data_IF_423293723968
#
_entry.id   IF_423293723968
#
_cell.length_a   1.000
_cell.length_b   1.000
_cell.length_c   1.000
_cell.angle_alpha   90.00
_cell.angle_beta   90.00
_cell.angle_gamma   90.00
#
_symmetry.space_group_name_H-M   'P 1'
#
loop_
_entity.id
_entity.type
_entity.pdbx_description
1 polymer ?
#
# COMPACT_ATOMS: atom_id res chain seq x y z
N UNK A 1 -38.40 58.19 37.54
CA UNK A 1 -37.70 57.37 36.54
C UNK A 1 -37.96 55.76 37.40
N UNK A 2 -38.53 54.87 36.79
CA UNK A 2 -38.47 53.97 37.15
C UNK A 2 -37.78 52.86 36.47
N UNK A 3 -36.58 52.09 37.16
CA UNK A 3 -35.56 51.28 36.39
C UNK A 3 -35.97 50.03 36.73
N UNK A 4 -36.91 49.29 35.44
CA UNK A 4 -37.38 48.10 35.40
C UNK A 4 -35.68 46.97 34.88
N UNK A 5 -35.29 46.52 36.21
CA UNK A 5 -34.24 45.13 35.66
C UNK A 5 -34.71 43.95 34.98
N UNK A 6 -34.56 43.70 33.56
CA UNK A 6 -35.12 42.57 32.64
C UNK A 6 -33.98 41.27 33.64
N UNK A 7 -34.19 40.48 34.33
CA UNK A 7 -33.46 39.39 34.41
C UNK A 7 -33.33 38.49 33.31
N UNK A 8 -32.81 37.70 32.55
CA UNK A 8 -32.06 37.09 31.74
C UNK A 8 -32.43 36.23 31.97
N UNK A 9 -33.27 34.72 32.39
CA UNK A 9 -32.66 33.20 32.33
C UNK A 9 -32.07 32.56 31.37
N UNK A 10 -30.66 33.03 31.32
CA UNK A 10 -30.43 31.64 30.02
C UNK A 10 -30.74 30.05 30.53
N UNK A 11 -32.22 29.84 29.83
CA UNK A 11 -32.16 28.57 30.00
C UNK A 11 -31.01 27.35 28.94
N UNK A 12 -30.24 26.88 29.25
CA UNK A 12 -28.99 25.94 28.78
C UNK A 12 -30.01 24.79 28.50
N UNK A 13 -30.51 25.08 27.42
CA UNK A 13 -30.92 23.15 26.84
C UNK A 13 -29.64 22.78 26.38
N UNK A 14 -29.62 21.69 27.56
CA UNK A 14 -28.68 20.60 27.11
C UNK A 14 -29.24 19.35 26.22
N UNK A 15 -29.20 20.01 24.66
CA UNK A 15 -29.63 18.51 23.99
C UNK A 15 -28.64 17.55 24.10
N UNK A 16 -29.33 16.59 25.03
CA UNK A 16 -29.32 14.87 25.44
C UNK A 16 -28.79 14.62 23.68
N UNK A 17 -27.50 14.65 23.46
CA UNK A 17 -27.23 13.89 21.97
C UNK A 17 -27.66 12.50 22.53
N UNK A 18 -28.19 12.05 21.24
CA UNK A 18 -27.98 10.68 21.61
C UNK A 18 -27.19 9.96 21.19
N UNK A 19 -25.81 9.28 22.21
CA UNK A 19 -24.82 9.15 21.83
C UNK A 19 -25.29 7.96 21.38
N UNK A 20 -24.50 7.06 20.39
CA UNK A 20 -24.25 5.71 19.26
C UNK A 20 -23.67 4.92 20.40
N UNK A 21 -24.23 4.18 20.88
CA UNK A 21 -23.65 2.80 21.41
C UNK A 21 -22.95 1.59 20.52
N UNK A 22 -21.68 1.41 20.92
CA UNK A 22 -21.46 -0.38 20.25
C UNK A 22 -20.58 -1.34 21.20
N UNK A 23 -21.23 -2.19 21.08
CA UNK A 23 -20.80 -3.01 21.57
C UNK A 23 -19.64 -4.04 21.24
N UNK A 24 -18.60 -3.41 21.86
CA UNK A 24 -17.08 -4.39 21.04
C UNK A 24 -16.90 -5.88 22.41
N UNK A 25 -16.52 -6.55 21.55
CA UNK A 25 -16.17 -8.33 22.33
C UNK A 25 -14.79 -8.41 23.27
N UNK A 26 -13.75 -7.36 22.59
CA UNK A 26 -12.74 -7.29 23.02
C UNK A 26 -12.28 -5.62 23.93
N UNK A 27 -11.24 -5.63 24.91
CA UNK A 27 -10.98 -4.14 25.32
C UNK A 27 -10.24 -3.48 23.89
N UNK A 28 -9.49 -2.34 24.38
CA UNK A 28 -8.61 -1.25 23.40
C UNK A 28 -7.50 -2.27 22.90
N UNK A 29 -7.05 -2.66 23.85
CA UNK A 29 -5.32 -3.56 23.82
C UNK A 29 -5.91 -5.03 23.75
N UNK A 30 -7.18 -5.46 23.34
CA UNK A 30 -7.65 -6.76 23.23
C UNK A 30 -7.86 -7.77 21.74
N UNK A 31 -7.32 -8.47 20.84
CA UNK A 31 -8.03 -9.05 20.12
C UNK A 31 -8.87 -10.39 20.12
N UNK A 32 -10.08 -10.82 19.17
CA UNK A 32 -10.55 -11.77 18.88
C UNK A 32 -10.35 -13.04 18.73
N UNK A 33 -10.21 -14.04 18.86
CA UNK A 33 -9.82 -15.23 18.21
C UNK A 33 -11.07 -16.16 18.69
N UNK A 34 -10.71 -16.86 17.72
CA UNK A 34 -11.82 -18.32 17.69
C UNK A 34 -10.63 -19.58 17.67
N UNK A 35 -11.28 -20.50 18.94
CA UNK A 35 -10.28 -21.64 19.02
C UNK A 35 -11.59 -22.84 19.22
N UNK A 36 -10.95 -24.00 17.86
CA UNK A 36 -11.36 -25.09 18.10
C UNK A 36 -10.84 -26.02 18.55
N UNK A 37 -11.39 -27.20 18.42
CA UNK A 37 -10.94 -28.45 19.21
C UNK A 37 -11.12 -29.54 18.05
N UNK A 38 -10.76 -30.89 18.01
CA UNK A 38 -10.92 -31.96 17.63
C UNK A 38 -11.93 -33.08 18.03
N UNK A 39 -12.80 -32.60 19.43
CA UNK A 39 -13.75 -33.10 19.62
C UNK A 39 -14.92 -33.02 19.35
N UNK A 40 -15.56 -34.30 18.53
CA UNK A 40 -16.48 -34.13 17.21
C UNK A 40 -17.45 -32.84 18.26
N UNK A 41 -17.82 -33.15 19.52
CA UNK A 41 -18.63 -31.98 20.50
C UNK A 41 -18.32 -30.75 21.04
N UNK A 42 -16.99 -30.54 21.14
CA UNK A 42 -16.10 -29.33 20.87
C UNK A 42 -16.76 -28.12 20.23
N UNK A 43 -17.84 -27.07 20.73
CA UNK A 43 -17.76 -26.12 20.04
C UNK A 43 -16.80 -25.01 19.85
N UNK A 44 -16.97 -24.19 18.47
CA UNK A 44 -16.12 -22.99 18.25
C UNK A 44 -16.27 -22.20 19.79
N UNK A 45 -15.15 -21.85 20.36
CA UNK A 45 -15.01 -20.85 21.46
C UNK A 45 -14.37 -19.67 20.65
N UNK A 46 -14.68 -18.37 21.59
CA UNK A 46 -14.18 -17.26 21.51
C UNK A 46 -13.45 -16.31 22.87
N UNK A 47 -11.94 -15.77 22.46
CA UNK A 47 -11.50 -15.78 23.72
C UNK A 47 -10.96 -14.12 22.68
N UNK A 48 -11.08 -13.40 24.14
CA UNK A 48 -9.96 -11.76 24.11
C UNK A 48 -8.18 -12.56 24.59
N UNK A 49 -7.81 -12.09 23.32
CA UNK A 49 -5.69 -11.90 23.68
C UNK A 49 -5.67 -10.77 23.78
N UNK A 50 -4.41 -10.86 25.16
CA UNK A 50 -3.83 -9.42 24.73
C UNK A 50 -2.66 -9.41 23.53
N UNK A 51 -2.91 -8.39 22.92
CA UNK A 51 -1.17 -8.26 22.06
C UNK A 51 0.16 -8.36 22.38
N UNK A 52 -0.02 -7.22 23.67
CA UNK A 52 1.27 -7.21 23.57
C UNK A 52 2.14 -8.11 24.22
N UNK A 53 1.20 -9.08 25.16
CA UNK A 53 1.61 -10.48 26.00
C UNK A 53 1.72 -11.28 25.02
N UNK A 54 1.12 -11.69 23.93
CA UNK A 54 1.40 -13.58 22.82
C UNK A 54 1.82 -13.14 21.24
N UNK A 55 2.14 -11.31 21.23
CA UNK A 55 3.10 -10.75 19.90
C UNK A 55 3.90 -11.98 19.42
N UNK A 56 4.94 -12.72 19.92
CA UNK A 56 5.64 -13.37 19.76
C UNK A 56 5.32 -14.84 18.99
N UNK A 57 3.69 -14.89 19.54
CA UNK A 57 3.30 -16.65 19.64
C UNK A 57 2.32 -16.64 18.40
N UNK A 58 1.63 -15.04 17.60
CA UNK A 58 1.11 -14.89 16.94
C UNK A 58 1.51 -13.79 15.59
N UNK A 59 2.97 -13.92 15.40
CA UNK A 59 3.12 -12.74 14.36
C UNK A 59 2.47 -12.33 12.93
N UNK A 60 2.69 -13.64 12.38
CA UNK A 60 1.37 -13.33 11.33
C UNK A 60 0.40 -12.92 11.49
N UNK A 61 -0.55 -13.23 12.86
CA UNK A 61 -1.95 -12.63 12.77
C UNK A 61 -1.95 -11.32 13.33
N UNK A 62 -0.93 -10.75 13.69
CA UNK A 62 -0.44 -9.31 14.17
C UNK A 62 -0.11 -8.36 12.84
N UNK A 63 -0.39 -8.86 11.63
CA UNK A 63 -0.30 -7.60 10.33
C UNK A 63 -1.83 -7.14 10.34
N UNK A 64 -2.52 -7.06 11.48
CA UNK A 64 -3.71 -6.39 11.17
C UNK A 64 -4.13 -5.10 12.54
N UNK A 65 -5.24 -4.44 12.38
CA UNK A 65 -5.36 -3.31 13.30
C UNK A 65 -6.92 -3.76 13.63
N UNK A 66 -7.16 -3.40 14.97
CA UNK A 66 -8.05 -3.37 15.52
C UNK A 66 -9.07 -2.90 15.09
N UNK A 67 -10.16 -3.00 15.79
CA UNK A 67 -11.15 -2.26 15.72
C UNK A 67 -11.38 -0.59 15.92
N UNK A 68 -11.30 0.73 15.18
CA UNK A 68 -10.74 2.11 15.85
C UNK A 68 -12.35 2.76 15.74
N UNK A 69 -13.13 3.20 16.94
CA UNK A 69 -14.01 3.67 16.94
C UNK A 69 -14.07 5.07 17.24
N UNK A 70 -14.54 5.87 16.56
CA UNK A 70 -14.52 7.30 16.68
C UNK A 70 -15.46 7.85 17.80
N UNK A 71 -15.21 8.89 18.74
CA UNK A 71 -15.04 9.48 20.08
C UNK A 71 -16.44 9.71 20.23
N UNK A 72 -17.40 9.80 18.86
CA UNK A 72 -18.54 10.34 19.36
C UNK A 72 -19.69 9.40 19.72
N UNK A 73 -19.22 7.91 19.23
CA UNK A 73 -20.01 6.34 19.82
C UNK A 73 -19.20 5.65 20.96
N UNK A 74 -19.81 5.66 22.36
CA UNK A 74 -20.08 5.29 23.67
C UNK A 74 -19.07 3.60 22.80
N UNK A 75 -18.46 3.36 23.87
CA UNK A 75 -18.35 1.56 23.72
C UNK A 75 -18.50 1.29 25.02
N UNK A 76 -19.24 -0.11 24.87
CA UNK A 76 -19.50 -1.19 25.96
C UNK A 76 -18.78 -2.37 25.54
N UNK A 77 -17.61 -3.11 27.02
CA UNK A 77 -16.83 -4.37 26.54
C UNK A 77 -17.53 -5.20 26.79
N UNK A 78 -17.68 -6.42 26.29
CA UNK A 78 -17.32 -7.70 26.33
C UNK A 78 -17.84 -8.99 25.78
N UNK A 79 -17.63 -10.47 25.80
CA UNK A 79 -18.30 -11.40 25.35
C UNK A 79 -19.60 -11.79 26.08
N UNK A 80 -20.60 -12.23 25.43
CA UNK A 80 -21.87 -12.64 26.27
C UNK A 80 -21.36 -13.81 26.77
N UNK A 81 -21.97 -14.20 28.23
CA UNK A 81 -22.04 -15.02 28.62
C UNK A 81 -22.76 -15.67 29.22
N UNK A 82 -22.21 -17.14 28.98
CA UNK A 82 -23.80 -18.36 30.13
C UNK A 82 -24.46 -18.73 28.64
N UNK A 83 -24.39 -18.65 27.08
CA UNK A 83 -24.76 -18.83 26.09
C UNK A 83 -23.84 -19.90 25.41
N UNK A 84 -24.46 -20.11 24.14
CA UNK A 84 -24.34 -20.91 23.09
C UNK A 84 -24.01 -19.65 22.08
N UNK A 85 -22.75 -19.48 22.02
CA UNK A 85 -22.49 -18.46 20.92
C UNK A 85 -22.52 -18.70 19.54
N UNK A 86 -23.00 -17.98 18.50
CA UNK A 86 -23.19 -17.97 16.83
C UNK A 86 -22.17 -16.51 16.67
N UNK A 87 -21.37 -17.08 15.59
CA UNK A 87 -20.54 -15.92 14.63
C UNK A 87 -21.48 -15.69 13.69
N UNK A 88 -21.43 -14.54 13.39
CA UNK A 88 -22.51 -14.06 11.43
C UNK A 88 -21.06 -12.96 11.38
N UNK A 89 -20.78 -12.71 10.19
CA UNK A 89 -19.77 -12.21 8.98
C UNK A 89 -20.36 -10.77 8.66
N UNK A 90 -20.18 -9.65 9.02
CA UNK A 90 -20.55 -8.76 8.60
C UNK A 90 -19.50 -7.60 7.27
N UNK A 91 -20.60 -7.36 6.71
CA UNK A 91 -19.98 -5.96 5.56
C UNK A 91 -20.65 -5.13 5.27
N UNK A 92 -20.15 -4.31 5.30
CA UNK A 92 -20.77 -2.71 5.27
C UNK A 92 -21.35 -1.97 6.64
N UNK A 93 -22.31 -1.84 6.40
CA UNK A 93 -23.18 -1.27 7.35
C UNK A 93 -23.38 -1.68 8.28
N UNK A 94 -23.34 -1.39 9.61
CA UNK A 94 -23.50 -1.98 11.06
C UNK A 94 -24.91 -1.90 11.72
N UNK A 95 -26.03 -2.77 11.58
CA UNK A 95 -27.12 -2.52 12.75
C UNK A 95 -26.99 -3.01 13.88
N UNK A 96 -26.27 -1.88 14.27
CA UNK A 96 -25.40 -1.73 16.11
C UNK A 96 -26.83 -2.62 17.32
N UNK A 97 -27.04 -3.58 17.94
CA UNK A 97 -27.81 -3.76 19.03
C UNK A 97 -26.84 -3.15 20.11
N UNK A 98 -27.48 -2.74 21.31
CA UNK A 98 -27.20 -2.13 22.64
C UNK A 98 -27.61 -3.49 23.34
N UNK A 99 -27.89 -4.61 22.97
CA UNK A 99 -28.00 -5.65 23.78
C UNK A 99 -27.18 -6.31 24.44
N UNK A 100 -26.57 -7.42 25.88
CA UNK A 100 -25.58 -7.69 25.77
C UNK A 100 -25.63 -8.79 25.41
N UNK A 101 -26.44 -9.87 24.88
CA UNK A 101 -26.04 -10.96 24.64
C UNK A 101 -25.93 -11.27 22.96
N UNK A 102 -25.12 -9.55 22.48
CA UNK A 102 -24.13 -9.33 20.99
C UNK A 102 -22.77 -8.48 21.72
N UNK A 103 -22.16 -8.66 20.72
CA UNK A 103 -21.36 -7.95 20.33
C UNK A 103 -20.33 -8.21 19.15
N UNK A 104 -19.68 -7.04 18.82
CA UNK A 104 -19.03 -6.92 17.61
C UNK A 104 -17.48 -7.05 17.86
N UNK A 105 -16.37 -7.65 17.14
CA UNK A 105 -15.24 -7.43 16.94
C UNK A 105 -14.48 -8.22 15.56
N UNK A 106 -13.46 -7.64 15.30
CA UNK A 106 -12.47 -8.33 14.45
C UNK A 106 -12.07 -10.20 14.83
N UNK A 107 -12.17 -10.64 14.13
CA UNK A 107 -11.68 -12.10 14.38
C UNK A 107 -10.24 -11.96 13.76
N UNK A 108 -8.79 -12.03 14.52
CA UNK A 108 -7.56 -11.79 14.02
C UNK A 108 -7.14 -13.50 13.45
N UNK A 109 -7.21 -14.26 14.04
CA UNK A 109 -6.81 -15.42 14.10
C UNK A 109 -7.63 -16.60 14.21
N UNK A 110 -7.65 -17.83 13.73
CA UNK A 110 -8.23 -19.06 14.16
C UNK A 110 -7.26 -19.89 14.73
N UNK A 111 -7.66 -20.86 15.71
CA UNK A 111 -6.77 -21.93 16.19
C UNK A 111 -7.25 -23.15 16.36
N UNK A 112 -6.82 -24.20 15.67
CA UNK A 112 -7.62 -25.29 15.39
C UNK A 112 -6.71 -26.64 15.96
N UNK A 113 -6.57 -27.03 17.56
CA UNK A 113 -6.19 -27.68 18.09
C UNK A 113 -4.82 -27.94 18.66
N UNK A 114 -4.79 -26.14 19.03
CA UNK A 114 -3.54 -25.52 19.08
C UNK A 114 -2.79 -24.75 18.31
N UNK A 115 -2.97 -25.56 16.65
CA UNK A 115 -2.26 -24.83 15.40
C UNK A 115 -2.78 -23.64 15.26
N UNK A 116 -2.21 -22.46 14.73
CA UNK A 116 -3.06 -21.54 14.13
C UNK A 116 -3.09 -21.45 13.24
N UNK A 117 -4.18 -20.75 12.70
CA UNK A 117 -4.74 -21.15 10.95
C UNK A 117 -4.90 -19.97 10.66
N UNK A 118 -3.70 -19.43 9.65
CA UNK A 118 -3.48 -18.14 9.36
C UNK A 118 -4.82 -17.40 8.10
N UNK A 119 -5.22 -18.34 7.33
CA UNK A 119 -6.02 -18.27 6.73
C UNK A 119 -7.20 -18.13 7.05
N UNK A 120 -7.41 -17.41 8.06
CA UNK A 120 -8.69 -16.72 8.53
C UNK A 120 -8.93 -15.69 7.82
N UNK A 121 -10.21 -15.59 7.30
CA UNK A 121 -10.62 -14.36 6.46
C UNK A 121 -10.99 -13.72 7.40
N UNK A 122 -10.23 -12.54 7.32
CA UNK A 122 -9.88 -11.68 8.82
C UNK A 122 -11.14 -10.30 8.90
N UNK A 123 -12.29 -11.23 9.08
CA UNK A 123 -14.04 -10.67 9.03
C UNK A 123 -14.50 -9.86 10.42
N UNK A 124 -14.88 -9.13 9.93
CA UNK A 124 -15.51 -8.35 11.27
C UNK A 124 -16.74 -9.16 11.71
N UNK A 125 -17.22 -9.68 12.76
CA UNK A 125 -17.91 -10.27 12.99
C UNK A 125 -19.20 -10.31 14.63
N UNK A 126 -20.40 -10.78 14.42
CA UNK A 126 -21.31 -10.40 15.90
C UNK A 126 -20.90 -11.96 16.34
N UNK A 127 -20.32 -11.45 17.34
CA UNK A 127 -21.10 -13.13 18.38
C UNK A 127 -22.23 -12.36 19.09
N UNK A 128 -23.25 -13.70 19.16
CA UNK A 128 -24.59 -13.59 19.61
C UNK A 128 -25.07 -15.15 20.07
N UNK A 129 -25.78 -14.81 21.59
CA UNK A 129 -26.33 -15.60 21.70
C UNK A 129 -27.46 -16.66 21.04
N UNK A 130 -26.95 -17.54 20.67
CA UNK A 130 -28.36 -18.88 19.85
C UNK A 130 -29.80 -18.22 20.41
N UNK A 131 -30.79 -17.84 19.96
CA UNK A 131 -32.47 -17.59 20.22
C UNK A 131 -32.39 -15.84 20.53
N UNK A 132 -31.16 -15.14 20.92
CA UNK A 132 -30.97 -13.30 20.53
C UNK A 132 -32.06 -12.96 19.37
N UNK A 133 -33.07 -12.14 19.48
CA UNK A 133 -33.38 -11.13 18.89
C UNK A 133 -32.88 -10.07 18.32
N UNK A 134 -32.52 -9.40 17.29
CA UNK A 134 -31.58 -8.62 16.54
C UNK A 134 -32.58 -7.57 17.07
N UNK A 135 -32.75 -6.32 18.30
CA UNK A 135 -33.10 -5.71 18.27
C UNK A 135 -32.29 -3.97 17.99
N UNK A 136 -31.80 -3.52 16.70
CA UNK A 136 -31.47 -3.16 15.90
C UNK A 136 -32.19 -1.72 16.22
N UNK A 137 -30.88 -0.55 17.15
CA UNK A 137 -31.10 0.52 17.60
C UNK A 137 -30.26 1.69 16.49
N UNK A 138 -28.88 1.16 16.21
CA UNK A 138 -28.13 2.42 15.93
C UNK A 138 -27.34 1.85 14.41
N UNK A 139 -27.75 2.77 13.82
CA UNK A 139 -27.11 2.19 12.33
C UNK A 139 -25.57 2.89 12.62
N UNK A 140 -24.78 2.14 12.60
CA UNK A 140 -23.00 2.03 12.56
C UNK A 140 -22.68 2.62 11.29
N UNK A 141 -21.39 3.50 10.63
CA UNK A 141 -21.27 3.31 9.47
C UNK A 141 -19.55 2.46 9.62
N UNK A 142 -19.33 1.72 9.53
CA UNK A 142 -18.38 1.29 8.98
C UNK A 142 -17.13 1.12 8.29
N UNK A 143 -16.04 1.83 7.96
CA UNK A 143 -15.18 1.99 7.10
C UNK A 143 -13.86 1.04 7.12
N UNK A 144 -13.57 0.35 6.08
CA UNK A 144 -12.07 0.07 5.89
C UNK A 144 -11.45 0.93 5.12
N UNK A 145 -9.91 1.00 5.73
CA UNK A 145 -9.02 1.51 5.19
C UNK A 145 -7.25 0.60 4.89
N UNK A 146 -7.33 0.76 3.67
CA UNK A 146 -6.05 0.17 3.05
C UNK A 146 -4.64 0.13 3.63
N UNK A 147 -4.12 -0.02 4.10
CA UNK A 147 -2.76 0.75 4.35
C UNK A 147 -1.59 0.12 3.40
N UNK A 148 -0.73 0.24 2.71
CA UNK A 148 0.42 0.48 2.14
C UNK A 148 1.53 -0.95 2.76
N UNK A 149 1.89 -0.14 4.13
CA UNK A 149 2.87 -1.21 4.44
C UNK A 149 2.54 -2.13 5.57
N UNK A 150 2.80 -3.07 5.85
CA UNK A 150 2.78 -3.46 7.19
C UNK A 150 2.78 -2.94 8.49
N UNK A 151 2.00 -3.19 9.22
CA UNK A 151 2.11 -2.43 10.31
C UNK A 151 3.39 -2.14 11.34
N UNK A 152 2.86 -1.49 11.81
CA UNK A 152 4.60 -0.53 12.46
C UNK A 152 5.66 -0.13 11.41
N UNK A 153 5.16 -0.26 9.98
CA UNK A 153 6.25 0.27 9.01
C UNK A 153 5.28 1.42 8.53
N UNK A 154 6.00 2.45 7.56
CA UNK A 154 5.92 3.59 6.75
C UNK A 154 6.14 3.29 5.62
N UNK A 155 5.85 3.93 4.39
CA UNK A 155 6.34 3.91 3.02
C UNK A 155 7.53 4.63 2.66
N UNK A 156 8.49 4.68 2.05
CA UNK A 156 9.41 5.44 1.74
C UNK A 156 9.63 5.50 0.10
N UNK A 157 8.81 6.55 -0.39
CA UNK A 157 8.55 6.86 -1.84
C UNK A 157 10.07 7.50 -2.23
N UNK A 158 11.02 7.58 -1.45
CA UNK A 158 12.15 7.67 -2.12
C UNK A 158 13.43 6.42 -2.48
N UNK A 159 13.34 5.58 -1.77
CA UNK A 159 13.34 4.39 -2.04
C UNK A 159 12.72 2.86 -2.49
N UNK A 160 11.13 3.50 -2.55
CA UNK A 160 10.24 2.48 -3.12
C UNK A 160 9.98 1.60 -2.26
N UNK A 161 9.94 1.36 -0.45
CA UNK A 161 10.13 0.45 -0.04
C UNK A 161 9.03 0.61 1.61
N UNK A 162 8.79 -0.56 2.57
CA UNK A 162 8.29 -0.59 3.56
C UNK A 162 9.37 -0.25 4.35
N UNK A 163 9.12 0.40 5.96
CA UNK A 163 10.06 0.98 6.67
C UNK A 163 9.73 0.96 8.11
N UNK A 164 10.27 0.57 9.07
CA UNK A 164 9.78 0.69 10.57
C UNK A 164 10.03 2.09 11.15
N UNK A 165 9.03 2.75 11.33
CA UNK A 165 9.35 4.07 11.99
C UNK A 165 8.45 3.59 13.71
N UNK A 166 9.37 3.81 14.53
CA UNK A 166 9.08 3.99 16.11
C UNK A 166 8.01 4.94 16.47
N UNK A 167 7.52 6.20 15.78
CA UNK A 167 6.87 7.16 16.09
C UNK A 167 5.54 6.89 15.35
N UNK A 168 5.47 5.93 14.78
CA UNK A 168 4.01 5.95 13.78
C UNK A 168 2.81 5.39 14.44
N UNK A 169 2.16 5.50 14.47
CA UNK A 169 0.57 4.76 14.84
C UNK A 169 -0.42 5.11 13.86
N UNK A 170 -1.13 3.38 13.31
CA UNK A 170 -1.93 3.30 12.54
C UNK A 170 -2.72 4.46 13.15
N UNK A 171 -3.28 4.94 13.74
CA UNK A 171 -4.85 5.78 14.02
C UNK A 171 -4.41 7.51 13.72
N UNK A 172 -2.83 7.64 13.15
CA UNK A 172 -2.67 8.76 12.63
C UNK A 172 -3.37 8.57 10.98
N UNK A 173 -3.41 7.50 10.58
CA UNK A 173 -3.79 7.49 9.07
C UNK A 173 -5.29 8.42 9.13
N UNK A 174 -6.00 7.68 10.14
CA UNK A 174 -7.50 7.87 10.50
C UNK A 174 -7.47 9.52 10.91
N UNK A 175 -6.59 10.63 11.25
CA UNK A 175 -6.46 11.58 12.15
C UNK A 175 -6.61 12.75 10.47
N UNK A 176 -5.59 11.96 9.60
CA UNK A 176 -5.22 12.73 8.09
C UNK A 176 -6.26 12.58 7.17
N UNK A 177 -6.88 11.22 6.90
CA UNK A 177 -7.68 10.92 5.78
C UNK A 177 -9.15 12.21 6.48
N UNK A 178 -9.77 13.01 5.11
CA UNK A 178 -11.01 13.59 5.33
C UNK A 178 -12.03 12.25 5.11
N UNK A 179 -12.44 11.88 6.52
CA UNK A 179 -13.52 10.92 6.43
C UNK A 179 -14.55 11.75 6.96
N UNK A 180 -15.86 11.44 5.62
CA UNK A 180 -17.50 11.30 6.03
C UNK A 180 -17.33 10.87 7.24
N UNK A 181 -18.72 11.21 7.94
CA UNK A 181 -19.35 10.76 9.08
C UNK A 181 -19.64 9.48 9.18
N UNK A 182 -17.92 8.97 10.32
CA UNK A 182 -18.24 7.15 9.71
C UNK A 182 -17.86 6.92 11.54
N UNK A 183 -18.41 6.04 12.27
CA UNK A 183 -18.53 5.87 13.54
C UNK A 183 -17.23 4.83 13.71
N UNK A 184 -17.03 3.88 13.12
CA UNK A 184 -15.82 2.78 13.35
C UNK A 184 -15.09 2.44 11.82
N UNK A 185 -13.82 2.37 12.30
CA UNK A 185 -12.46 1.82 11.22
C UNK A 185 -11.88 1.07 11.68
N UNK A 186 -11.33 0.41 10.47
CA UNK A 186 -10.36 -1.00 10.65
C UNK A 186 -9.36 -0.69 9.56
N UNK A 187 -8.07 -0.75 9.61
CA UNK A 187 -7.21 -1.43 8.39
C UNK A 187 -6.70 -2.54 8.28
N UNK A 188 -6.77 -2.43 6.69
CA UNK A 188 -6.31 -3.61 6.14
C UNK A 188 -4.63 -3.76 5.64
N UNK A 189 -3.78 -4.42 5.71
CA UNK A 189 -2.79 -3.90 6.03
C UNK A 189 -2.30 -5.66 4.52
N UNK A 190 -3.37 -5.00 3.70
CA UNK A 190 -3.04 -5.48 2.33
C UNK A 190 -3.10 -4.99 1.00
N UNK A 191 -2.29 -4.51 0.76
CA UNK A 191 -2.05 -4.10 -0.64
C UNK A 191 -0.93 -5.39 -1.13
N UNK A 192 -2.30 -5.56 -1.90
CA UNK A 192 -1.31 -6.92 -2.94
C UNK A 192 -0.88 -6.13 -3.95
N UNK A 193 0.29 -6.95 -4.77
CA UNK A 193 0.95 -5.90 -6.09
C UNK A 193 -0.29 -5.60 -6.91
N UNK A 194 -0.16 -4.49 -7.80
CA UNK A 194 -1.41 -4.19 -8.54
C UNK A 194 -0.85 -5.16 -9.78
N UNK A 195 -1.89 -5.43 -10.37
CA UNK A 195 -2.57 -6.50 -11.52
C UNK A 195 -1.21 -6.50 -12.41
N UNK A 196 -0.88 -7.61 -13.21
CA UNK A 196 0.20 -7.65 -14.15
C UNK A 196 -0.67 -6.69 -15.38
N UNK A 197 0.45 -5.55 -15.60
CA UNK A 197 0.63 -4.84 -16.71
C UNK A 197 0.36 -3.54 -16.10
N UNK A 198 0.06 -3.24 -15.09
CA UNK A 198 -0.29 -1.83 -14.33
C UNK A 198 0.65 -1.39 -13.31
N UNK A 199 0.68 -0.07 -13.37
CA UNK A 199 1.41 0.56 -12.88
C UNK A 199 1.22 1.12 -11.24
N UNK A 200 2.10 1.01 -10.11
CA UNK A 200 1.57 1.35 -8.96
C UNK A 200 2.26 2.71 -9.01
N UNK A 201 0.85 3.84 -8.77
CA UNK A 201 1.06 5.47 -9.44
C UNK A 201 1.57 5.72 -8.05
N UNK A 202 2.63 6.80 -7.03
CA UNK A 202 2.84 7.08 -5.84
C UNK A 202 2.46 8.58 -5.99
N UNK A 203 0.58 8.69 -5.25
CA UNK A 203 0.14 10.03 -5.16
C UNK A 203 0.81 10.60 -3.58
N UNK A 204 1.11 11.74 -4.00
CA UNK A 204 1.76 13.00 -2.81
C UNK A 204 0.96 13.87 -2.42
N UNK A 205 0.35 13.67 -0.96
CA UNK A 205 -0.70 14.75 -0.32
C UNK A 205 0.65 16.50 -0.41
N UNK A 206 -0.39 17.18 -1.13
CA UNK A 206 0.47 18.82 -1.37
C UNK A 206 0.35 18.64 -2.65
N UNK A 207 0.55 17.76 -3.65
CA UNK A 207 0.15 17.81 -5.42
C UNK A 207 -0.95 17.59 -5.14
N UNK A 208 -1.68 16.40 -4.67
CA UNK A 208 -3.08 15.81 -4.86
C UNK A 208 -3.53 16.42 -3.60
N UNK A 209 -4.94 16.04 -2.97
CA UNK A 209 -5.47 16.42 -2.17
C UNK A 209 -6.27 14.86 -2.12
N UNK A 210 -6.24 13.75 -1.01
CA UNK A 210 -7.06 12.58 -0.76
C UNK A 210 -8.12 13.10 0.36
N UNK A 211 -8.48 11.95 0.05
CA UNK A 211 -9.87 11.70 0.55
C UNK A 211 -10.66 10.75 0.53
N UNK A 212 -11.29 10.10 1.68
CA UNK A 212 -11.98 8.54 1.59
C UNK A 212 -13.52 8.62 1.85
N UNK A 213 -14.14 8.13 0.71
CA UNK A 213 -15.40 8.37 0.82
C UNK A 213 -16.04 6.95 0.51
N UNK A 214 -17.04 6.18 1.41
CA UNK A 214 -17.62 5.13 1.40
C UNK A 214 -16.83 3.95 0.67
N UNK A 215 -15.68 3.76 0.62
CA UNK A 215 -14.40 2.82 0.16
C UNK A 215 -13.38 3.38 -0.90
N UNK A 216 -14.11 4.69 -1.90
CA UNK A 216 -13.51 5.10 -2.73
C UNK A 216 -12.51 5.92 -2.47
N UNK A 217 -11.46 5.66 -2.84
CA UNK A 217 -10.44 7.13 -2.45
C UNK A 217 -10.62 8.24 -3.66
N UNK A 218 -10.80 9.34 -3.35
CA UNK A 218 -11.09 10.55 -3.89
C UNK A 218 -9.68 11.30 -3.87
N UNK A 219 -9.52 10.95 -5.08
CA UNK A 219 -8.04 12.22 -5.83
C UNK A 219 -8.22 13.86 -5.77
N UNK A 220 -7.70 14.65 -5.43
CA UNK A 220 -8.24 16.21 -6.62
C UNK A 220 -6.73 16.28 -6.17
N UNK A 221 -6.90 16.76 -7.87
CA UNK A 221 -5.49 17.58 -8.58
C UNK A 221 -5.57 19.45 -7.86
N UNK A 222 -4.61 20.50 -8.13
CA UNK A 222 -4.70 21.37 -8.13
C UNK A 222 -5.77 22.43 -8.64
N UNK A 223 -5.54 21.71 -10.05
CA UNK A 223 -6.06 21.99 -11.24
C UNK A 223 -7.92 21.98 -11.05
N UNK A 224 -8.12 21.13 -10.36
CA UNK A 224 -9.53 21.07 -10.05
C UNK A 224 -10.38 19.30 -10.06
N UNK A 225 -8.91 18.89 -11.25
CA UNK A 225 -9.27 17.48 -12.02
C UNK A 225 -9.99 16.33 -10.78
N UNK A 226 -10.65 15.10 -10.44
CA UNK A 226 -11.32 14.50 -9.74
C UNK A 226 -11.21 13.14 -9.95
N UNK A 227 -10.63 12.06 -9.52
CA UNK A 227 -10.53 10.45 -9.19
C UNK A 227 -11.03 9.91 -8.54
N UNK A 228 -11.53 8.70 -8.98
CA UNK A 228 -12.07 8.85 -7.73
C UNK A 228 -11.78 6.50 -7.71
N UNK A 229 -10.70 6.22 -7.59
CA UNK A 229 -10.63 4.86 -7.09
C UNK A 229 -11.52 4.10 -6.25
N UNK A 230 -11.69 2.43 -6.84
CA UNK A 230 -12.49 2.26 -6.19
C UNK A 230 -12.00 1.17 -5.41
N UNK A 231 -12.43 0.68 -4.29
CA UNK A 231 -11.56 -0.02 -2.93
C UNK A 231 -11.03 -1.42 -3.84
N UNK A 232 -9.67 -1.81 -3.55
CA UNK A 232 -8.61 -3.13 -4.04
C UNK A 232 -7.89 -2.14 -5.24
N UNK A 233 -7.83 -1.33 -5.81
CA UNK A 233 -7.01 -0.68 -6.50
C UNK A 233 -6.05 0.50 -6.07
N UNK A 234 -5.94 1.14 -4.41
CA UNK A 234 -5.57 1.61 -3.87
C UNK A 234 -4.97 1.20 -2.50
N UNK A 235 -4.13 1.59 -1.99
CA UNK A 235 -3.58 1.78 -0.44
C UNK A 235 -3.35 3.47 0.23
N UNK A 236 -2.89 3.66 0.92
CA UNK A 236 -2.57 4.67 1.89
C UNK A 236 -1.71 4.63 2.53
N UNK A 237 -0.53 5.18 2.99
CA UNK A 237 0.20 5.50 4.33
C UNK A 237 0.60 6.63 4.67
N UNK A 238 2.04 6.59 5.43
CA UNK A 238 2.64 7.98 6.05
C UNK A 238 3.86 7.66 4.60
N UNK A 239 3.85 9.04 4.00
CA UNK A 239 5.47 9.02 3.51
C UNK A 239 7.12 9.04 4.63
N UNK A 240 7.44 8.16 4.24
CA UNK A 240 9.13 8.37 5.51
C UNK A 240 9.07 9.73 5.92
N UNK A 241 10.19 9.70 4.20
CA UNK A 241 10.34 11.65 4.23
C UNK A 241 9.75 12.66 4.94
N UNK A 242 8.38 13.00 4.18
CA UNK A 242 7.70 14.06 4.07
C UNK A 242 6.96 13.79 5.44
N UNK A 243 6.62 12.30 5.87
CA UNK A 243 5.48 12.65 6.98
C UNK A 243 4.02 12.84 6.61
N UNK A 244 3.52 13.28 5.48
CA UNK A 244 2.42 13.16 5.06
C UNK A 244 1.89 12.15 4.37
N UNK A 245 0.64 12.50 3.80
CA UNK A 245 -0.51 11.28 3.56
C UNK A 245 0.34 11.00 1.86
N UNK A 246 0.24 9.78 1.79
CA UNK A 246 0.61 8.95 0.21
C UNK A 246 -0.08 8.15 0.30
N UNK A 247 -0.54 8.09 -1.09
CA UNK A 247 -1.22 7.12 -1.93
C UNK A 247 -0.52 6.40 -2.66
N UNK A 248 -0.78 5.09 -2.61
CA UNK A 248 -0.62 3.79 -4.45
C UNK A 248 -1.53 3.90 -4.92
N UNK A 249 -1.64 4.15 -6.53
CA UNK A 249 -2.77 3.41 -7.06
C UNK A 249 -2.22 2.39 -8.12
N UNK A 250 -3.38 1.71 -8.16
CA UNK A 250 -2.82 1.08 -9.40
C UNK A 250 -3.46 1.41 -10.59
N UNK A 251 -3.19 1.30 -11.63
CA UNK A 251 -3.52 2.13 -13.09
C UNK A 251 -3.02 1.37 -14.88
N UNK A 252 -3.34 1.36 -15.18
CA UNK A 252 -2.89 0.94 -16.57
C UNK A 252 -2.05 2.31 -17.90
N UNK A 253 -2.31 2.93 -17.54
CA UNK A 253 -1.52 4.37 -17.57
C UNK A 253 -1.23 5.45 -16.93
N UNK A 254 0.32 5.85 -16.36
CA UNK A 254 0.75 6.84 -15.74
C UNK A 254 -0.12 8.28 -16.10
N UNK A 255 0.08 8.44 -17.48
CA UNK A 255 -0.18 9.83 -18.01
C UNK A 255 -1.50 10.34 -17.19
N UNK A 256 -2.86 9.42 -17.13
CA UNK A 256 -3.56 9.94 -15.97
C UNK A 256 -3.36 10.64 -15.03
N UNK A 257 -2.10 10.92 -14.11
CA UNK A 257 -1.81 11.03 -13.23
C UNK A 257 -0.71 12.12 -13.32
N UNK A 258 -0.12 12.75 -14.67
CA UNK A 258 1.14 13.41 -15.02
C UNK A 258 2.67 12.34 -14.33
N UNK A 259 2.12 11.12 -14.52
CA UNK A 259 3.22 10.15 -13.80
C UNK A 259 4.22 10.33 -14.27
N UNK A 260 5.45 9.80 -13.34
CA UNK A 260 6.47 9.61 -14.53
C UNK A 260 6.81 7.99 -14.56
N UNK A 261 6.53 7.24 -15.60
CA UNK A 261 6.29 5.52 -15.66
C UNK A 261 7.59 4.86 -15.80
N UNK A 262 7.89 3.80 -15.36
CA UNK A 262 9.14 3.33 -14.98
C UNK A 262 8.78 2.02 -14.56
N UNK A 263 9.72 1.18 -15.36
CA UNK A 263 9.64 -0.74 -14.91
C UNK A 263 10.99 -0.94 -13.98
N UNK A 264 10.43 -1.70 -12.82
CA UNK A 264 11.52 -2.27 -11.84
C UNK A 264 11.43 -3.90 -12.55
N UNK A 265 12.89 -4.02 -12.23
CA UNK A 265 12.91 -5.82 -12.86
C UNK A 265 11.70 -6.77 -11.36
N UNK A 266 12.37 -6.79 -10.31
CA UNK A 266 11.66 -6.85 -8.92
C UNK A 266 10.43 -6.37 -8.41
N UNK A 267 9.66 -6.56 -7.48
CA UNK A 267 8.59 -5.81 -7.04
C UNK A 267 9.37 -5.24 -6.10
N UNK A 268 8.52 -3.97 -5.68
CA UNK A 268 9.03 -3.17 -4.30
C UNK A 268 8.99 -4.29 -3.52
N UNK A 269 10.48 -3.29 -2.85
CA UNK A 269 10.67 -4.03 -1.48
C UNK A 269 12.18 -5.49 -1.73
N UNK A 270 11.95 -6.23 -3.07
CA UNK A 270 12.54 -6.95 -3.43
C UNK A 270 13.70 -6.57 -4.71
N UNK A 271 14.61 -7.67 -4.47
CA UNK A 271 15.86 -6.52 -5.40
C UNK A 271 16.24 -8.67 -5.88
N UNK A 272 17.23 -8.17 -7.54
CA UNK A 272 17.84 -9.46 -8.23
C UNK A 272 18.52 -9.74 -7.48
N UNK A 273 18.54 -11.60 -6.83
CA UNK A 273 19.06 -12.25 -6.54
C UNK A 273 19.91 -13.34 -7.28
N UNK A 274 19.40 -13.48 -8.05
CA UNK A 274 20.37 -13.83 -9.38
C UNK A 274 19.97 -13.70 -10.75
N UNK A 275 20.84 -14.23 -11.45
CA UNK A 275 20.67 -13.52 -12.99
C UNK A 275 21.06 -14.48 -13.67
N UNK A 276 20.32 -14.99 -14.68
CA UNK A 276 20.80 -15.40 -15.86
C UNK A 276 20.83 -15.29 -17.52
N UNK A 277 21.24 -15.52 -18.15
CA UNK A 277 21.12 -15.30 -19.98
C UNK A 277 19.56 -15.15 -20.38
N UNK A 278 18.55 -15.09 -19.35
CA UNK A 278 17.11 -15.42 -19.91
C UNK A 278 16.44 -15.67 -18.49
N UNK A 279 16.53 -15.41 -18.15
CA UNK A 279 15.84 -15.14 -16.46
C UNK A 279 16.38 -14.30 -15.31
N UNK A 280 15.96 -13.80 -14.45
CA UNK A 280 16.06 -13.74 -13.45
C UNK A 280 15.60 -13.77 -11.71
N UNK A 281 15.95 -14.21 -10.50
CA UNK A 281 15.08 -14.08 -9.64
C UNK A 281 15.08 -13.11 -8.76
N UNK A 282 14.01 -12.88 -7.87
CA UNK A 282 14.05 -11.69 -6.78
C UNK A 282 13.79 -12.36 -5.38
N UNK A 283 14.27 -11.97 -4.88
CA UNK A 283 14.89 -11.93 -3.27
C UNK A 283 14.19 -10.66 -2.52
N UNK A 284 13.04 -10.97 -1.21
CA UNK A 284 13.21 -9.68 -0.46
C UNK A 284 14.43 -9.35 0.57
N UNK A 285 14.19 -8.31 0.32
CA UNK A 285 14.79 -6.84 0.66
C UNK A 285 15.31 -7.61 1.99
N UNK A 286 16.68 -7.36 2.84
CA UNK A 286 16.86 -7.73 4.31
C UNK A 286 17.87 -6.77 4.63
N UNK A 287 18.30 -6.14 4.00
CA UNK A 287 19.81 -5.24 4.32
C UNK A 287 19.26 -4.14 3.81
N UNK A 288 19.20 -3.07 4.57
CA UNK A 288 18.85 -1.79 5.08
C UNK A 288 19.70 -0.93 3.54
N UNK A 289 20.62 -1.30 3.25
CA UNK A 289 22.13 -1.37 2.29
C UNK A 289 22.01 -1.07 0.79
N UNK A 290 20.91 -2.19 0.70
CA UNK A 290 20.28 -2.11 -0.82
C UNK A 290 19.20 -1.52 -1.19
N UNK A 291 19.34 -0.17 -1.12
CA UNK A 291 18.20 0.82 -1.75
C UNK A 291 17.73 0.67 -3.27
N UNK A 292 16.59 0.88 -3.66
CA UNK A 292 16.71 1.46 -5.08
C UNK A 292 16.18 2.80 -5.37
N UNK A 293 17.46 3.40 -5.53
CA UNK A 293 17.04 5.19 -5.74
C UNK A 293 17.51 5.24 -6.73
N UNK A 294 16.76 5.97 -7.49
CA UNK A 294 16.43 6.39 -8.88
C UNK A 294 16.64 7.43 -8.83
N UNK A 295 17.33 8.74 -8.41
CA UNK A 295 18.16 9.64 -8.87
C UNK A 295 19.06 9.80 -9.95
N UNK A 296 19.70 8.94 -9.93
CA UNK A 296 20.52 8.99 -11.38
C UNK A 296 19.97 8.99 -12.32
N UNK A 297 18.71 8.17 -12.25
CA UNK A 297 17.56 8.56 -14.22
C UNK A 297 16.94 9.81 -13.76
N UNK A 298 15.97 10.17 -12.80
CA UNK A 298 14.87 10.85 -12.46
C UNK A 298 15.80 12.72 -12.65
N UNK A 299 16.81 12.70 -11.70
CA UNK A 299 16.99 14.09 -11.74
C UNK A 299 18.23 14.81 -12.55
N UNK A 300 18.82 13.85 -14.05
CA UNK A 300 19.84 14.73 -14.80
C UNK A 300 18.36 15.28 -15.70
N UNK A 301 17.09 14.34 -15.64
CA UNK A 301 15.94 14.53 -16.10
C UNK A 301 14.70 15.63 -16.17
N UNK A 302 14.71 16.21 -14.73
CA UNK A 302 14.39 16.93 -14.33
C UNK A 302 14.93 17.95 -14.51
N UNK A 303 16.42 18.49 -14.73
CA UNK A 303 17.29 19.39 -14.87
C UNK A 303 17.25 19.88 -16.16
N UNK A 304 17.19 18.81 -17.16
CA UNK A 304 16.68 19.20 -18.96
C UNK A 304 15.81 19.54 -19.30
N UNK A 305 14.56 18.97 -18.56
CA UNK A 305 13.28 19.42 -19.17
C UNK A 305 12.10 20.30 -18.54
N UNK A 306 12.32 20.28 -16.86
CA UNK A 306 11.46 20.68 -15.61
C UNK A 306 10.20 19.87 -15.29
N UNK A 307 9.43 19.63 -16.57
CA UNK A 307 8.09 18.90 -16.52
C UNK A 307 8.11 17.37 -16.49
N UNK A 308 8.71 16.54 -15.32
CA UNK A 308 8.63 15.70 -15.06
C UNK A 308 8.08 15.27 -13.54
N UNK A 309 6.76 14.91 -14.22
CA UNK A 309 5.54 14.81 -12.48
C UNK A 309 6.69 14.38 -11.38
N UNK A 310 6.27 15.01 -10.30
CA UNK A 310 6.51 14.62 -9.00
C UNK A 310 6.05 13.41 -8.58
N UNK A 311 5.32 12.55 -9.06
CA UNK A 311 4.39 11.68 -9.68
C UNK A 311 4.91 10.27 -10.44
N UNK A 312 5.32 9.05 -9.11
CA UNK A 312 6.03 8.28 -10.09
C UNK A 312 5.14 7.20 -10.13
N UNK A 313 5.01 6.45 -11.41
CA UNK A 313 4.66 5.17 -11.26
C UNK A 313 5.57 3.20 -11.80
N UNK A 314 5.43 3.06 -10.99
CA UNK A 314 6.55 1.75 -10.92
C UNK A 314 5.48 0.51 -11.39
N UNK A 315 5.79 -0.10 -12.30
CA UNK A 315 5.55 -1.78 -12.73
C UNK A 315 6.54 -2.65 -12.26
N UNK A 316 6.38 -4.03 -11.98
CA UNK A 316 7.86 -4.67 -12.30
C UNK A 316 7.30 -5.68 -12.75
N UNK A 317 7.35 -5.84 -13.95
CA UNK A 317 7.91 -6.59 -14.94
C UNK A 317 8.95 -6.53 -16.09
N UNK A 318 9.97 -7.24 -16.25
CA UNK A 318 10.77 -7.37 -17.79
C UNK A 318 9.29 -8.54 -18.62
N UNK A 319 9.03 -7.76 -19.91
CA UNK A 319 8.43 -9.00 -20.83
C UNK A 319 9.45 -8.96 -22.40
N UNK A 320 10.07 -9.46 -22.39
CA UNK A 320 10.57 -9.89 -23.68
C UNK A 320 9.92 -10.17 -24.79
N UNK A 321 9.48 -9.59 -25.64
CA UNK A 321 8.50 -9.86 -26.73
C UNK A 321 9.24 -10.82 -27.60
N UNK A 322 10.43 -10.83 -27.94
CA UNK A 322 11.17 -12.38 -28.89
C UNK A 322 11.57 -13.40 -27.64
N UNK A 323 10.82 -14.75 -28.01
CA UNK A 323 11.36 -15.47 -26.98
C UNK A 323 12.93 -16.61 -27.27
N UNK A 324 13.54 -15.70 -28.47
CA UNK A 324 14.70 -16.15 -28.43
C UNK A 324 15.66 -14.79 -27.54
N UNK A 325 14.85 -13.35 -27.04
CA UNK A 325 15.98 -12.68 -26.67
C UNK A 325 16.82 -12.91 -25.26
N UNK A 326 17.81 -12.33 -25.06
CA UNK A 326 18.73 -12.54 -24.12
C UNK A 326 18.42 -11.23 -23.35
N UNK A 327 18.91 -11.49 -21.69
CA UNK A 327 18.63 -10.31 -20.67
C UNK A 327 20.18 -9.37 -21.16
N UNK A 328 20.34 -8.72 -21.10
CA UNK A 328 22.02 -7.50 -21.17
C UNK A 328 21.55 -6.72 -20.25
N UNK A 329 22.06 -6.75 -19.41
CA UNK A 329 22.84 -5.60 -18.35
C UNK A 329 23.72 -4.58 -18.34
N UNK A 330 22.88 -3.26 -18.34
CA UNK A 330 23.71 -2.12 -18.33
C UNK A 330 23.97 -1.12 -17.10
N UNK A 331 25.33 -1.35 -17.12
CA UNK A 331 26.23 -0.24 -15.99
C UNK A 331 26.40 0.54 -16.05
N UNK A 332 25.82 2.12 -15.99
CA UNK A 332 26.21 3.18 -16.18
C UNK A 332 27.47 3.56 -15.85
N UNK A 333 28.08 2.93 -14.69
CA UNK A 333 29.66 2.95 -14.76
C UNK A 333 30.85 2.40 -15.58
N UNK A 334 30.14 2.07 -16.56
CA UNK A 334 31.10 1.76 -17.98
C UNK A 334 30.75 2.66 -18.75
N UNK A 335 31.75 3.29 -19.82
CA UNK A 335 31.56 4.19 -20.41
C UNK A 335 30.33 3.14 -21.66
N UNK A 336 30.90 2.62 -21.72
CA UNK A 336 30.97 1.08 -23.29
C UNK A 336 28.82 1.45 -22.99
N UNK A 337 28.59 1.10 -21.32
CA UNK A 337 27.15 0.72 -21.18
C UNK A 337 26.33 1.91 -20.66
N UNK A 338 26.89 3.10 -21.42
CA UNK A 338 26.11 4.63 -20.65
C UNK A 338 24.70 4.61 -21.06
N UNK A 339 23.75 4.46 -20.43
CA UNK A 339 22.32 4.85 -20.39
C UNK A 339 21.62 5.89 -19.73
N UNK A 340 20.30 6.15 -20.09
CA UNK A 340 19.18 6.82 -19.40
C UNK A 340 18.03 6.83 -19.69
N UNK A 341 17.06 6.68 -18.76
CA UNK A 341 15.86 7.08 -19.38
C UNK A 341 15.56 8.70 -20.57
N UNK A 342 14.22 8.11 -20.79
CA UNK A 342 14.12 9.47 -21.91
C UNK A 342 12.75 10.29 -21.25
N UNK A 343 11.94 10.69 -21.59
CA UNK A 343 10.68 11.87 -21.21
C UNK A 343 9.68 10.51 -21.34
N UNK A 344 9.45 9.90 -22.20
CA UNK A 344 8.28 8.55 -22.10
C UNK A 344 8.71 7.63 -21.26
N UNK A 345 9.66 7.43 -20.16
CA UNK A 345 9.75 6.51 -20.05
C UNK A 345 10.65 5.46 -20.90
N UNK A 346 11.23 5.39 -21.99
CA UNK A 346 12.21 4.89 -22.65
C UNK A 346 13.53 4.21 -21.81
N UNK A 347 14.15 3.37 -22.05
CA UNK A 347 15.62 3.16 -22.10
C UNK A 347 16.15 3.91 -23.10
N UNK A 348 17.24 4.64 -23.08
CA UNK A 348 18.30 5.11 -23.96
C UNK A 348 19.57 4.93 -23.80
N UNK A 349 20.20 3.60 -24.49
CA UNK A 349 21.33 3.66 -24.40
C UNK A 349 22.24 4.33 -26.21
N UNK A 350 23.59 3.91 -26.06
CA UNK A 350 24.22 4.45 -27.67
C UNK A 350 23.18 3.58 -28.45
N UNK A 351 23.26 2.26 -28.75
CA UNK A 351 22.47 1.46 -29.48
C UNK A 351 20.82 0.74 -29.65
N UNK A 352 20.72 1.50 -28.29
CA UNK A 352 18.93 0.94 -28.34
C UNK A 352 18.14 1.79 -27.75
N UNK A 353 17.19 2.19 -27.97
CA UNK A 353 16.05 2.34 -27.58
C UNK A 353 14.96 1.78 -27.54
N UNK A 354 14.72 1.72 -26.16
CA UNK A 354 13.22 0.34 -25.98
C UNK A 354 12.85 0.88 -24.81
N UNK A 355 11.63 0.45 -24.95
CA UNK A 355 10.30 0.38 -23.65
C UNK A 355 10.62 -1.19 -22.96
N UNK A 356 11.40 -2.19 -23.34
CA UNK A 356 11.55 -3.64 -22.88
C UNK A 356 12.83 -3.66 -22.14
N UNK A 357 12.82 -2.77 -21.00
CA UNK A 357 13.61 -2.95 -20.11
C UNK A 357 13.13 -3.23 -18.44
N UNK A 358 13.81 -2.87 -17.74
CA UNK A 358 13.67 -2.65 -16.15
C UNK A 358 14.93 -2.44 -15.45
N UNK A 359 14.72 -1.35 -14.15
CA UNK A 359 15.86 -1.16 -13.45
C UNK A 359 15.79 -2.31 -12.13
N UNK A 360 16.53 -2.43 -11.59
CA UNK A 360 17.19 -2.85 -10.44
C UNK A 360 18.40 -2.38 -9.90
N UNK A 361 18.09 -2.99 -8.75
CA UNK A 361 19.74 -2.29 -7.44
C UNK A 361 20.45 -3.39 -8.02
N UNK A 362 21.29 -3.67 -8.14
CA UNK A 362 22.80 -4.29 -8.28
C UNK A 362 23.77 -4.59 -7.39
N UNK A 363 24.67 -5.41 -6.54
CA UNK A 363 25.81 -4.96 -5.47
C UNK A 363 26.66 -5.02 -6.66
N UNK A 364 27.89 -3.93 -6.85
CA UNK A 364 28.77 -4.10 -7.55
C UNK A 364 30.09 -5.26 -6.72
N UNK A 365 30.75 -5.26 -7.75
CA UNK A 365 32.06 -6.04 -7.58
C UNK A 365 32.78 -5.20 -6.32
N UNK A 366 32.96 -3.85 -5.93
CA UNK A 366 33.43 -3.22 -4.95
C UNK A 366 32.43 -3.13 -3.70
N UNK A 367 31.48 -3.87 -3.38
CA UNK A 367 30.37 -3.67 -2.65
C UNK A 367 29.45 -2.64 -2.21
N UNK A 368 29.31 -1.56 -3.35
CA UNK A 368 28.73 -0.38 -3.46
C UNK A 368 27.08 -1.02 -4.49
N UNK A 369 25.67 -0.20 -3.78
CA UNK A 369 24.75 -0.84 -4.45
C UNK A 369 24.63 0.50 -5.65
N UNK A 370 24.40 0.02 -7.01
CA UNK A 370 24.16 0.94 -8.01
C UNK A 370 22.64 0.01 -8.49
N UNK A 371 22.22 0.78 -9.23
CA UNK A 371 20.69 0.89 -9.98
C UNK A 371 21.52 1.49 -11.58
N UNK A 372 21.37 -0.32 -11.78
CA UNK A 372 20.94 -0.85 -13.64
C UNK A 372 20.20 -1.13 -14.43
N UNK A 373 20.47 -0.92 -15.56
CA UNK A 373 19.37 -1.44 -16.64
C UNK A 373 19.42 -2.85 -17.02
N UNK A 374 18.13 -3.48 -17.02
CA UNK A 374 18.41 -4.92 -17.75
C UNK A 374 17.43 -4.36 -18.50
N UNK A 375 18.08 -5.33 -20.48
CA UNK A 375 16.98 -4.52 -21.11
C UNK A 375 16.96 -6.57 -22.33
N UNK A 376 15.94 -6.58 -22.85
CA UNK A 376 15.87 -7.28 -24.06
C UNK A 376 16.87 -7.30 -24.88
N UNK A 377 17.18 -8.62 -25.57
CA UNK A 377 18.39 -7.69 -26.57
C UNK A 377 18.36 -9.20 -27.96
N UNK A 378 18.14 -9.12 -29.01
CA UNK A 378 18.23 -10.32 -29.61
C UNK A 378 19.27 -10.52 -30.56
N UNK A 379 19.59 -11.75 -31.12
CA UNK A 379 20.89 -12.04 -32.40
C UNK A 379 21.29 -10.99 -33.37
N UNK A 380 20.23 -10.38 -33.75
CA UNK A 380 20.36 -9.39 -34.56
C UNK A 380 20.43 -8.24 -33.99
N UNK A 381 20.64 -7.55 -33.06
CA UNK A 381 21.19 -5.86 -32.48
C UNK A 381 22.46 -6.39 -32.49
N UNK A 382 23.05 -7.59 -32.46
CA UNK A 382 24.84 -8.12 -32.01
C UNK A 382 25.52 -7.63 -33.57
N UNK A 383 24.66 -7.98 -34.77
CA UNK A 383 25.20 -7.46 -36.05
C UNK A 383 25.60 -6.12 -36.67
N UNK A 384 24.05 -5.53 -36.57
CA UNK A 384 24.42 -4.05 -36.58
C UNK A 384 25.04 -2.77 -36.00
N UNK A 385 25.58 -3.44 -34.76
CA UNK A 385 27.04 -2.97 -34.06
C UNK A 385 28.07 -3.42 -34.91
N UNK A 386 28.39 -4.40 -35.18
CA UNK A 386 29.55 -4.65 -36.03
C UNK A 386 29.79 -4.48 -37.64
N UNK A 387 28.47 -3.78 -38.16
CA UNK A 387 28.14 -3.58 -39.44
C UNK A 387 28.66 -1.86 -39.64
N UNK A 388 28.10 -0.99 -38.56
CA UNK A 388 28.89 -0.01 -38.53
C UNK A 388 29.92 0.70 -38.04
N UNK A 389 31.05 -0.69 -37.33
CA UNK A 389 32.28 -0.33 -37.06
C UNK A 389 33.02 -0.73 -37.91
N UNK A 390 32.34 -1.45 -38.93
CA UNK A 390 33.57 -1.78 -40.44
C UNK A 390 33.46 -1.50 -41.61
N UNK A 391 32.51 0.01 -41.66
CA UNK A 391 32.45 0.94 -42.87
C UNK A 391 33.36 2.23 -42.59
N UNK A 392 34.70 2.45 -42.66
CA UNK A 392 34.87 3.91 -42.77
C UNK A 392 34.12 4.86 -43.51
N UNK A 393 34.24 6.24 -43.63
CA UNK A 393 33.39 7.25 -44.31
C UNK A 393 34.28 7.12 -45.29
N UNK A 394 33.87 6.89 -46.42
CA UNK A 394 34.23 7.70 -47.79
C UNK A 394 34.69 8.84 -47.94
N UNK A 395 35.70 9.71 -47.35
CA UNK A 395 36.18 10.83 -47.46
C UNK A 395 36.81 10.72 -48.71
N UNK A 396 36.29 11.08 -50.31
CA UNK A 396 36.91 11.32 -50.96
C UNK A 396 37.70 12.91 -50.70
N UNK A 397 38.95 13.07 -50.70
CA UNK A 397 39.80 14.18 -50.35
C UNK A 397 40.35 14.64 -51.83
N UNK A 398 40.21 15.53 -52.02
CA UNK A 398 40.41 16.43 -53.42
C UNK A 398 42.03 16.25 -53.76
N UNK A 399 42.60 15.77 -54.84
CA UNK A 399 44.01 15.99 -55.12
C UNK A 399 44.22 17.35 -55.34
N UNK A 400 45.09 18.01 -54.61
CA UNK A 400 46.40 18.88 -54.60
C UNK A 400 47.37 18.48 -55.43
N UNK A 401 47.30 19.29 -56.86
CA UNK A 401 48.50 19.21 -57.67
C UNK A 401 49.84 19.97 -56.98
N UNK A 402 50.96 19.96 -56.68
CA UNK A 402 51.85 20.73 -57.42
C UNK A 402 52.32 19.75 -58.13
#
# INVERSE_FOLDING_TARGET
MRYITIVYVFSIIISVAHFKVFRKCCTKNQSLIKVSRLDKNSRDKYECIDYDRHLSEYKEASLNSDLVVNQNVIIDNGIPQKCNLSAIELYGQLNASTDRDICYDRIITEINNGMIIQAAKQSIIMLKCDGSNLTSRNKLKLQGIVKCCPRDQVYDSEYHLCRKRHEFKEEWLISQLTLNICDIFFIENKMDDCDLGEYSVEIKEGVYRLALINKVLEITKENGDEYYIKSGSWCVDQDYMSRRLLAKVCILDCSEFDAYCMRKCCPIGEHISRYGTRNFSCAQNSDDRFLFNLSSYIEPLRRKKGDIGDVMGIRASLECSDESAQLQIYNSSWIADQHSLDMNGWLRSRDVLTDEYCLDSFKTSTGKTEVMAITCVTFADYNLTLLEVLLPPLVSRPRRRR
#
